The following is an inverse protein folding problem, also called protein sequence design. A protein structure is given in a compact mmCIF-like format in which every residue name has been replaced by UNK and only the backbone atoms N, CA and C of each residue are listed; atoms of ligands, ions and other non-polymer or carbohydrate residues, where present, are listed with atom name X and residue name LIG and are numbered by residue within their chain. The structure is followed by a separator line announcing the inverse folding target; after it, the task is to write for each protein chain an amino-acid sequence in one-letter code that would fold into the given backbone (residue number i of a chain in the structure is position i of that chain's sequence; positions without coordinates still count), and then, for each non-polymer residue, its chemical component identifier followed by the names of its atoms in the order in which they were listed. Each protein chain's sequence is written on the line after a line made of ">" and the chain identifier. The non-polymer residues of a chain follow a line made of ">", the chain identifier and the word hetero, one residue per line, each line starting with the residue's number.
data_IF_328256436418
#
_entry.id   IF_328256436418
#
_cell.length_a   1.000
_cell.length_b   1.000
_cell.length_c   1.000
_cell.angle_alpha   90.00
_cell.angle_beta   90.00
_cell.angle_gamma   90.00
#
_symmetry.space_group_name_H-M   'P 1'
#
loop_
_entity.id
_entity.type
_entity.pdbx_description
1 polymer ?
#
# COMPACT_ATOMS: atom_id res chain seq x y z
N UNK A 1 1.75 -29.12 -28.22
CA UNK A 1 1.05 -28.04 -27.79
C UNK A 1 0.12 -29.02 -26.61
N UNK A 2 0.72 -28.62 -25.45
CA UNK A 2 0.62 -26.97 -24.84
C UNK A 2 1.30 -26.80 -23.89
N UNK A 3 1.37 -26.28 -23.50
CA UNK A 3 2.63 -25.66 -22.32
C UNK A 3 1.57 -25.46 -20.96
N UNK A 4 1.79 -26.15 -19.96
CA UNK A 4 0.65 -26.14 -18.68
C UNK A 4 1.63 -25.34 -17.63
N UNK A 5 1.72 -24.00 -17.95
CA UNK A 5 2.81 -22.85 -16.86
C UNK A 5 2.35 -22.46 -15.50
N UNK A 6 1.13 -22.84 -15.34
CA UNK A 6 0.21 -22.38 -14.32
C UNK A 6 -0.49 -22.84 -13.66
N UNK A 7 -0.69 -24.31 -13.09
CA UNK A 7 -1.42 -24.84 -11.85
C UNK A 7 -0.13 -26.06 -11.14
N UNK A 8 -0.26 -25.91 -9.71
CA UNK A 8 0.31 -27.21 -9.07
C UNK A 8 -0.68 -28.43 -9.74
N UNK A 9 0.26 -29.33 -10.27
CA UNK A 9 -0.22 -30.86 -10.12
C UNK A 9 -0.64 -31.15 -8.81
N UNK A 10 -1.54 -31.63 -8.08
CA UNK A 10 -2.34 -32.63 -7.20
C UNK A 10 -2.11 -34.08 -7.78
N UNK A 11 -1.02 -34.87 -7.17
CA UNK A 11 -1.57 -36.18 -7.64
C UNK A 11 -1.93 -37.05 -6.58
N UNK A 12 -2.74 -38.21 -6.92
CA UNK A 12 -3.44 -39.04 -5.77
C UNK A 12 -2.66 -39.59 -4.71
N UNK A 13 -2.51 -39.00 -3.30
CA UNK A 13 -1.28 -38.99 -2.42
C UNK A 13 -1.19 -37.80 -1.81
N UNK A 14 -1.45 -36.70 -2.25
CA UNK A 14 -1.35 -35.17 -1.43
C UNK A 14 -0.12 -34.31 -1.46
N UNK A 15 0.69 -34.94 -2.19
CA UNK A 15 1.66 -34.24 -2.49
C UNK A 15 1.86 -32.98 -3.97
N UNK A 16 1.42 -32.21 -3.48
CA UNK A 16 1.91 -30.91 -4.45
C UNK A 16 2.77 -30.67 -4.85
N UNK A 17 3.12 -30.67 -6.47
CA UNK A 17 3.83 -30.74 -6.94
C UNK A 17 4.29 -28.98 -7.44
N UNK A 18 4.85 -28.07 -6.58
CA UNK A 18 4.91 -26.70 -7.29
C UNK A 18 5.97 -26.46 -8.26
N UNK A 19 5.87 -25.69 -9.19
CA UNK A 19 6.94 -25.66 -10.25
C UNK A 19 7.98 -24.30 -9.24
N UNK A 20 9.28 -24.53 -10.11
CA UNK A 20 10.33 -23.86 -9.83
C UNK A 20 9.90 -22.02 -9.92
N UNK A 21 8.99 -21.86 -10.66
CA UNK A 21 8.65 -20.04 -10.65
C UNK A 21 7.15 -19.89 -9.71
N UNK A 22 7.32 -20.36 -8.45
CA UNK A 22 6.84 -20.49 -7.48
C UNK A 22 6.21 -18.58 -6.81
N UNK A 23 7.52 -17.96 -7.01
CA UNK A 23 7.70 -16.64 -7.24
C UNK A 23 6.40 -15.52 -7.84
N UNK A 24 6.36 -16.11 -9.05
CA UNK A 24 5.38 -15.86 -10.32
C UNK A 24 4.25 -16.06 -10.35
N UNK A 25 3.89 -16.91 -9.54
CA UNK A 25 2.74 -17.92 -9.94
C UNK A 25 1.02 -17.00 -9.26
N UNK A 26 1.60 -16.34 -8.27
CA UNK A 26 0.93 -15.33 -7.34
C UNK A 26 1.15 -13.98 -7.55
N UNK A 27 1.07 -13.40 -8.35
CA UNK A 27 0.42 -12.21 -8.23
C UNK A 27 0.35 -11.35 -7.10
N UNK A 28 -0.65 -11.79 -5.94
CA UNK A 28 -0.70 -11.56 -4.54
C UNK A 28 0.41 -11.63 -3.72
N UNK A 29 1.43 -12.67 -3.63
CA UNK A 29 2.12 -12.72 -3.10
C UNK A 29 3.45 -11.90 -3.23
N UNK A 30 3.88 -10.77 -4.84
CA UNK A 30 4.26 -9.92 -4.77
C UNK A 30 4.04 -8.97 -4.26
N UNK A 31 2.51 -8.75 -4.18
CA UNK A 31 2.05 -7.35 -3.79
C UNK A 31 2.32 -7.52 -2.20
N UNK A 32 1.85 -8.43 -1.80
CA UNK A 32 2.31 -8.75 -0.10
C UNK A 32 3.35 -8.60 0.16
N UNK A 33 4.02 -8.35 -0.64
CA UNK A 33 5.49 -8.68 -0.34
C UNK A 33 6.12 -6.64 -0.69
N UNK A 34 5.59 -6.23 -1.59
CA UNK A 34 6.01 -5.37 -1.84
C UNK A 34 4.85 -3.93 -1.08
N UNK A 35 3.99 -4.16 -0.65
CA UNK A 35 2.95 -3.01 -0.21
C UNK A 35 3.74 -2.94 1.21
N UNK A 36 3.84 -3.26 2.13
CA UNK A 36 4.66 -3.03 3.41
C UNK A 36 5.95 -1.99 3.35
N UNK A 37 6.71 -2.04 2.40
CA UNK A 37 7.96 -1.29 1.74
C UNK A 37 6.76 0.13 1.35
N UNK A 38 6.05 0.14 0.45
CA UNK A 38 5.09 1.30 -0.38
C UNK A 38 5.00 2.05 1.10
N UNK A 39 4.07 1.40 1.98
CA UNK A 39 3.52 2.28 2.94
C UNK A 39 4.49 2.69 3.74
N UNK A 40 5.74 1.86 4.12
CA UNK A 40 7.01 2.95 5.05
C UNK A 40 7.44 3.65 4.34
N UNK A 41 7.63 3.68 2.84
CA UNK A 41 8.20 4.88 1.95
C UNK A 41 7.42 6.15 2.38
N UNK A 42 5.86 5.69 2.04
CA UNK A 42 4.66 6.50 2.14
C UNK A 42 4.53 7.35 3.43
N UNK A 43 4.33 6.49 4.43
CA UNK A 43 4.51 6.97 5.78
C UNK A 43 5.23 7.84 6.25
N UNK A 44 6.83 7.74 5.85
CA UNK A 44 7.83 8.50 5.82
C UNK A 44 7.95 9.98 5.06
N UNK A 45 7.68 9.59 3.71
CA UNK A 45 7.34 11.10 2.91
C UNK A 45 6.07 11.78 3.58
N UNK A 46 5.00 11.29 4.32
CA UNK A 46 3.86 12.02 4.30
C UNK A 46 4.39 13.04 5.67
N UNK A 47 5.64 12.02 6.85
CA UNK A 47 5.75 13.10 7.60
C UNK A 47 6.87 14.31 7.34
N UNK A 48 7.50 13.99 6.61
CA UNK A 48 8.49 14.95 5.57
C UNK A 48 7.51 15.85 5.43
N UNK A 49 6.32 15.50 4.42
CA UNK A 49 5.84 17.09 3.83
C UNK A 49 5.02 17.25 4.35
N UNK A 50 4.23 17.11 5.93
CA UNK A 50 3.61 17.48 6.82
C UNK A 50 4.18 18.73 8.08
N UNK A 51 5.88 17.93 8.33
CA UNK A 51 6.46 19.09 8.63
C UNK A 51 6.87 19.90 7.68
N UNK A 52 7.20 19.77 6.69
CA UNK A 52 7.49 21.31 5.50
C UNK A 52 6.70 22.31 5.21
N UNK A 53 4.79 21.67 5.50
CA UNK A 53 3.97 22.07 4.61
C UNK A 53 3.58 22.91 6.53
N UNK A 54 3.81 22.64 7.80
CA UNK A 54 3.56 23.05 9.03
C UNK A 54 4.25 24.29 8.85
N UNK A 55 5.83 24.31 8.49
CA UNK A 55 7.12 25.72 8.94
C UNK A 55 6.83 26.33 7.49
N UNK A 56 6.16 26.18 6.00
CA UNK A 56 5.49 27.33 5.36
C UNK A 56 4.50 28.16 5.80
N UNK A 57 3.22 27.24 6.46
CA UNK A 57 2.24 27.69 7.10
C UNK A 57 2.62 28.60 8.38
N UNK A 58 3.60 28.19 9.23
CA UNK A 58 3.87 29.15 10.29
C UNK A 58 4.78 30.84 9.98
N UNK A 59 5.59 30.15 8.73
CA UNK A 59 6.24 31.58 8.43
C UNK A 59 5.40 31.95 7.11
N UNK A 60 4.71 32.17 7.12
CA UNK A 60 3.33 32.55 5.69
C UNK A 60 2.71 33.49 6.71
N UNK A 61 3.04 34.08 7.78
CA UNK A 61 2.28 35.02 8.67
C UNK A 61 2.02 36.47 8.63
N UNK A 62 2.31 36.80 7.21
CA UNK A 62 2.60 38.21 6.37
C UNK A 62 2.14 38.54 4.86
N UNK A 63 2.25 37.32 4.50
CA UNK A 63 1.71 37.31 3.30
C UNK A 63 0.61 36.48 2.55
N UNK A 64 -0.26 37.14 2.38
CA UNK A 64 -1.84 35.89 2.19
C UNK A 64 -1.31 35.08 0.80
N UNK A 65 -0.83 35.12 0.17
CA UNK A 65 -0.63 34.65 -1.19
C UNK A 65 0.18 33.24 -0.69
N UNK A 66 1.30 33.44 0.47
CA UNK A 66 1.71 32.34 0.67
C UNK A 66 1.07 31.29 1.69
N UNK A 67 0.35 31.83 2.56
CA UNK A 67 -0.28 30.79 3.70
C UNK A 67 -2.09 30.95 2.94
N UNK A 68 -2.54 30.88 1.67
CA UNK A 68 -3.09 30.18 1.02
C UNK A 68 -2.62 28.97 0.18
N UNK A 69 -1.39 29.37 -0.26
CA UNK A 69 -0.16 28.53 -0.58
C UNK A 69 -0.13 27.02 0.54
N UNK A 70 0.46 27.48 1.59
CA UNK A 70 0.89 26.61 2.73
C UNK A 70 -0.69 25.98 3.29
N UNK A 71 -1.33 26.13 3.22
CA UNK A 71 -2.94 26.17 3.32
C UNK A 71 -3.62 24.98 2.59
N UNK A 72 -2.92 25.43 1.49
CA UNK A 72 -3.23 23.94 0.47
C UNK A 72 -2.44 23.23 0.29
N UNK A 73 -1.07 23.46 0.59
CA UNK A 73 -0.27 22.34 0.70
C UNK A 73 -0.43 21.06 2.06
N UNK A 74 -1.11 22.14 3.17
CA UNK A 74 -1.50 21.23 4.33
C UNK A 74 -2.42 20.35 4.06
N UNK A 75 -3.69 20.70 3.34
CA UNK A 75 -4.75 20.30 3.09
C UNK A 75 -4.44 18.91 1.97
N UNK A 76 -3.51 19.30 1.29
CA UNK A 76 -3.46 18.07 0.47
C UNK A 76 -2.13 17.24 0.65
N UNK A 77 -1.44 17.13 2.03
CA UNK A 77 -0.91 16.29 3.33
C UNK A 77 -1.83 15.79 3.90
N UNK A 78 -2.79 16.31 4.62
CA UNK A 78 -4.15 15.29 5.19
C UNK A 78 -4.79 14.89 4.12
N UNK A 79 -5.02 15.11 3.09
CA UNK A 79 -5.79 14.45 2.11
C UNK A 79 -4.94 12.86 1.88
N UNK A 80 -3.72 13.40 1.91
CA UNK A 80 -2.92 12.14 1.77
C UNK A 80 -2.59 11.03 2.93
N UNK A 81 -2.57 11.20 4.46
CA UNK A 81 -2.88 11.09 5.20
C UNK A 81 -4.36 10.03 5.10
N UNK A 82 -5.30 11.01 5.24
CA UNK A 82 -6.57 10.05 4.99
C UNK A 82 -6.60 9.09 4.20
N UNK A 83 -6.04 9.21 3.04
CA UNK A 83 -6.25 7.93 1.91
C UNK A 83 -5.29 6.91 2.78
N UNK A 84 -4.05 6.75 3.45
CA UNK A 84 -3.24 6.00 3.82
C UNK A 84 -4.10 5.46 4.87
N UNK A 85 -4.70 6.16 5.53
CA UNK A 85 -5.20 5.81 6.33
C UNK A 85 -6.71 4.78 6.49
N UNK A 86 -7.32 5.24 5.06
CA UNK A 86 -8.72 5.01 4.42
C UNK A 86 -8.66 3.35 4.09
N UNK A 87 -7.39 3.28 3.31
CA UNK A 87 -6.64 2.13 2.56
C UNK A 87 -6.16 0.87 3.42
N UNK A 88 -5.75 1.35 4.68
CA UNK A 88 -5.72 0.21 5.81
C UNK A 88 -7.14 -0.55 6.06
N UNK A 89 -8.62 0.29 6.70
CA UNK A 89 -9.57 -0.27 6.41
C UNK A 89 -10.29 -0.58 4.98
N UNK A 90 -10.25 -0.35 3.72
CA UNK A 90 -10.30 -0.53 2.89
C UNK A 90 -9.87 -2.33 2.72
N UNK A 91 -8.63 -2.12 2.75
CA UNK A 91 -7.83 -3.78 2.64
C UNK A 91 -8.52 -4.60 3.77
N UNK A 92 -9.12 -3.96 4.96
CA UNK A 92 -9.27 -4.96 6.07
C UNK A 92 -11.05 -5.48 5.34
N UNK A 93 -11.47 -4.71 4.83
CA UNK A 93 -12.79 -4.89 4.27
C UNK A 93 -12.97 -5.98 3.04
N UNK A 94 -11.88 -5.70 2.24
CA UNK A 94 -12.15 -6.10 0.74
C UNK A 94 -11.34 -7.48 1.45
N UNK A 95 -10.37 -7.82 2.19
CA UNK A 95 -9.69 -9.36 2.61
C UNK A 95 -11.25 -10.18 2.78
N UNK A 96 -12.16 -9.66 4.06
CA UNK A 96 -13.08 -10.46 4.49
C UNK A 96 -14.17 -10.93 3.75
N UNK A 97 -14.53 -9.68 2.18
CA UNK A 97 -15.32 -10.24 1.11
C UNK A 97 -14.72 -10.74 0.53
N UNK A 98 -13.29 -11.16 -0.21
CA UNK A 98 -12.58 -12.08 -0.87
C UNK A 98 -11.81 -13.04 -0.18
N UNK A 99 -11.63 -13.21 0.82
CA UNK A 99 -11.51 -14.40 1.74
C UNK A 99 -9.76 -14.06 1.89
N UNK A 100 -9.20 -13.28 0.96
CA UNK A 100 -7.97 -13.09 1.17
C UNK A 100 -6.55 -13.05 2.68
N UNK A 101 -6.80 -14.00 3.23
CA UNK A 101 -6.25 -14.37 4.49
C UNK A 101 -4.78 -13.34 4.21
N UNK A 102 -3.83 -13.32 2.96
CA UNK A 102 -2.96 -13.29 2.78
C UNK A 102 -2.68 -11.51 3.02
N UNK A 103 -3.32 -11.17 2.28
CA UNK A 103 -3.47 -9.22 2.70
C UNK A 103 -3.75 -8.86 4.05
N UNK A 104 -4.46 -9.93 4.93
CA UNK A 104 -4.24 -9.63 6.23
C UNK A 104 -3.00 -9.67 6.19
N UNK A 105 -2.13 -10.38 6.15
CA UNK A 105 -0.79 -10.64 6.86
C UNK A 105 0.75 -9.93 6.20
N UNK A 106 -0.09 -9.36 6.17
CA UNK A 106 0.77 -7.65 4.98
C UNK A 106 0.60 -6.92 6.50
N UNK A 107 -0.61 -6.27 7.29
CA UNK A 107 -0.76 -5.82 7.78
C UNK A 107 -1.23 -6.19 9.57
N UNK A 108 -0.82 -7.62 9.74
CA UNK A 108 -0.73 -8.40 11.11
C UNK A 108 0.69 -8.38 11.82
#
# INVERSE_FOLDING_TARGET
>A
MQQVFAQSLTLPGGTTISGPVSWATDIGKIINRAVPYVFAFAGMGLLLMLLAAGFDYLTSAGDEKKLETAKQRLTNALIGFLVVFTAFWLVQIASKIFGLTEAQSIFR
#
